data_IF_234639480123
#
_entry.id   IF_234639480123
#
_cell.length_a   1.000
_cell.length_b   1.000
_cell.length_c   1.000
_cell.angle_alpha   90.00
_cell.angle_beta   90.00
_cell.angle_gamma   90.00
#
_symmetry.space_group_name_H-M   'P 1'
#
loop_
_entity.id
_entity.type
_entity.pdbx_description
1 polymer ?
#
# COMPACT_ATOMS: atom_id res chain seq x y z
N UNK A 1 1.16 -24.14 -22.69
CA UNK A 1 1.38 -23.52 -21.64
C UNK A 1 1.67 -21.85 -21.90
N UNK A 2 3.09 -22.10 -21.55
CA UNK A 2 3.74 -21.06 -22.04
C UNK A 2 3.39 -20.14 -23.07
N UNK A 3 3.34 -20.78 -24.61
CA UNK A 3 2.97 -20.22 -25.43
C UNK A 3 1.45 -19.32 -25.60
N UNK A 4 0.83 -20.04 -24.99
CA UNK A 4 -0.51 -19.23 -24.54
C UNK A 4 -0.58 -18.45 -23.40
N UNK A 5 0.35 -17.83 -22.62
CA UNK A 5 0.40 -16.88 -21.47
C UNK A 5 1.10 -15.64 -22.53
N UNK A 6 1.89 -15.86 -23.39
CA UNK A 6 2.87 -14.93 -24.55
C UNK A 6 1.74 -14.74 -25.20
N UNK A 7 1.13 -14.95 -26.09
CA UNK A 7 -0.04 -15.13 -27.09
C UNK A 7 -1.30 -14.36 -26.48
N UNK A 8 -1.75 -14.24 -25.86
CA UNK A 8 -3.25 -14.24 -25.03
C UNK A 8 -2.47 -12.46 -24.47
N UNK A 9 -3.19 -11.58 -24.63
CA UNK A 9 -2.56 -10.12 -24.22
C UNK A 9 -3.61 -10.14 -22.45
N UNK A 10 -4.49 -10.96 -22.62
CA UNK A 10 -4.64 -10.59 -21.08
C UNK A 10 -4.23 -11.19 -20.06
N UNK A 11 -2.94 -12.41 -20.24
CA UNK A 11 -3.11 -13.26 -19.00
C UNK A 11 -1.12 -12.33 -19.57
N UNK A 12 -1.01 -12.30 -20.78
CA UNK A 12 0.28 -11.34 -20.04
C UNK A 12 0.58 -9.79 -19.52
N UNK A 13 -0.40 -9.16 -19.86
CA UNK A 13 -0.30 -8.33 -18.42
C UNK A 13 -0.82 -8.87 -17.37
N UNK A 14 -1.13 -9.55 -17.10
CA UNK A 14 -1.49 -10.20 -15.49
C UNK A 14 -0.24 -10.42 -15.08
N UNK A 15 0.82 -11.76 -16.02
CA UNK A 15 1.77 -11.60 -15.50
C UNK A 15 3.04 -10.77 -15.80
N UNK A 16 2.85 -9.90 -16.27
CA UNK A 16 3.98 -8.82 -16.29
C UNK A 16 3.64 -8.10 -14.66
N UNK A 17 2.01 -7.62 -14.40
CA UNK A 17 1.69 -6.82 -13.17
C UNK A 17 2.30 -7.31 -11.98
N UNK A 18 2.28 -9.30 -11.61
CA UNK A 18 2.35 -9.48 -10.45
C UNK A 18 4.01 -9.56 -10.42
N UNK A 19 5.00 -10.11 -11.90
CA UNK A 19 5.96 -10.21 -11.67
C UNK A 19 6.95 -8.77 -11.64
N UNK A 20 6.12 -7.63 -11.50
CA UNK A 20 6.62 -6.60 -11.12
C UNK A 20 6.40 -6.14 -10.10
N UNK A 21 5.00 -6.56 -9.26
CA UNK A 21 4.56 -6.47 -7.80
C UNK A 21 5.41 -7.31 -7.16
N UNK A 22 5.84 -8.39 -7.44
CA UNK A 22 6.84 -9.88 -6.46
C UNK A 22 8.12 -8.91 -6.32
N UNK A 23 8.82 -8.17 -7.25
CA UNK A 23 10.10 -7.82 -7.39
C UNK A 23 9.54 -6.34 -6.37
N UNK A 24 9.30 -5.97 -6.41
CA UNK A 24 9.31 -4.47 -5.92
C UNK A 24 8.90 -4.54 -4.33
N UNK A 25 7.67 -5.61 -4.09
CA UNK A 25 7.20 -5.91 -3.02
C UNK A 25 8.44 -6.72 -1.88
N UNK A 26 9.09 -7.86 -2.56
CA UNK A 26 10.28 -8.74 -2.16
C UNK A 26 11.53 -7.25 -2.07
N UNK A 27 11.72 -6.17 -2.21
CA UNK A 27 12.29 -5.36 -1.64
C UNK A 27 11.88 -4.75 -0.46
N UNK A 28 10.80 -4.09 -0.53
CA UNK A 28 9.59 -3.46 0.23
C UNK A 28 9.89 -4.42 1.67
N UNK A 29 9.55 -6.05 1.40
CA UNK A 29 8.60 -6.64 2.34
C UNK A 29 10.11 -7.15 3.74
N UNK A 30 11.53 -6.99 3.44
CA UNK A 30 12.43 -7.06 4.07
C UNK A 30 12.53 -5.57 4.34
N UNK A 31 12.13 -4.79 4.38
CA UNK A 31 12.59 -3.44 5.21
C UNK A 31 10.96 -3.48 6.12
N UNK A 32 9.83 -3.86 5.53
CA UNK A 32 8.53 -4.17 6.69
C UNK A 32 9.09 -4.57 7.90
N UNK A 33 9.59 -5.87 7.38
CA UNK A 33 10.05 -7.45 8.53
C UNK A 33 11.22 -6.21 9.43
N UNK A 34 12.39 -5.74 9.12
CA UNK A 34 13.21 -5.67 9.65
C UNK A 34 12.81 -3.98 11.01
N UNK A 35 11.49 -3.29 10.27
CA UNK A 35 11.26 -2.27 11.16
C UNK A 35 9.93 -2.15 11.85
N UNK A 36 9.68 -3.85 11.46
CA UNK A 36 7.99 -4.15 12.21
C UNK A 36 7.03 -3.25 12.33
N UNK A 37 7.37 -2.90 11.12
CA UNK A 37 5.75 -2.14 10.49
C UNK A 37 4.31 -2.79 9.90
N UNK A 38 4.26 -3.85 10.32
CA UNK A 38 3.24 -4.81 9.60
C UNK A 38 2.16 -4.31 10.00
N UNK A 39 1.50 -3.67 11.56
CA UNK A 39 0.87 -2.89 11.24
C UNK A 39 0.27 -1.29 10.66
N UNK A 40 1.25 -1.15 10.53
CA UNK A 40 1.24 0.00 9.28
C UNK A 40 1.31 -0.17 7.95
N UNK A 41 1.32 -1.37 7.30
CA UNK A 41 1.05 -2.01 6.54
C UNK A 41 -0.25 -2.56 6.31
N UNK A 42 -0.82 -2.86 7.08
CA UNK A 42 -2.21 -3.40 7.48
C UNK A 42 -3.25 -1.83 6.83
N UNK A 43 -2.67 -1.24 8.21
CA UNK A 43 -3.84 -0.03 8.25
C UNK A 43 -3.89 0.42 6.57
N UNK A 44 -2.59 0.71 6.25
CA UNK A 44 -2.45 1.37 4.72
C UNK A 44 -3.47 0.58 3.88
N UNK A 45 -3.26 -1.01 3.90
CA UNK A 45 -4.19 -1.56 2.81
C UNK A 45 -5.18 -1.11 3.21
N UNK A 46 -6.20 -1.28 4.76
CA UNK A 46 -7.48 -1.09 4.58
C UNK A 46 -7.84 0.20 4.59
N UNK A 47 -7.12 1.13 5.04
CA UNK A 47 -6.94 3.12 4.08
C UNK A 47 -7.20 3.70 3.14
N UNK A 48 -6.67 2.19 2.10
CA UNK A 48 -7.01 2.35 0.54
C UNK A 48 -8.61 2.00 -0.08
N UNK A 49 -9.33 1.21 0.64
CA UNK A 49 -10.67 1.06 0.04
C UNK A 49 -11.41 2.04 0.32
N UNK A 50 -11.58 3.48 0.96
CA UNK A 50 -12.33 4.69 0.94
C UNK A 50 -12.03 5.55 -0.22
N UNK A 51 -10.62 5.20 -0.31
CA UNK A 51 -10.40 5.67 -1.55
C UNK A 51 -10.79 5.26 -3.00
N UNK A 52 -10.86 4.08 -3.40
CA UNK A 52 -10.93 3.27 -4.11
C UNK A 52 -12.56 3.52 -4.32
N UNK A 53 -13.51 3.36 -2.91
CA UNK A 53 -14.73 3.72 -3.35
C UNK A 53 -15.33 4.91 -3.89
N UNK A 54 -14.77 6.01 -3.45
CA UNK A 54 -14.71 7.50 -3.68
C UNK A 54 -14.16 7.74 -5.01
N UNK A 55 -13.12 7.26 -5.09
CA UNK A 55 -12.62 7.27 -6.70
C UNK A 55 -13.39 6.76 -8.04
N UNK A 56 -14.46 5.76 -7.39
CA UNK A 56 -14.82 5.09 -8.59
C UNK A 56 -16.17 5.45 -8.75
N UNK A 57 -16.67 5.95 -7.60
CA UNK A 57 -18.17 7.02 -7.42
C UNK A 57 -17.82 8.19 -8.01
N UNK A 58 -17.09 9.44 -8.28
CA UNK A 58 -16.61 10.59 -8.83
C UNK A 58 -15.81 10.64 -10.04
N UNK A 59 -15.02 9.72 -10.45
CA UNK A 59 -14.30 9.44 -11.73
C UNK A 59 -14.18 8.16 -12.76
N UNK A 60 -15.34 7.21 -11.94
CA UNK A 60 -15.67 5.61 -12.78
C UNK A 60 -14.42 5.28 -12.39
N UNK A 61 -13.85 4.39 -13.68
CA UNK A 61 -12.97 3.26 -13.70
C UNK A 61 -11.38 4.03 -13.36
N UNK A 62 -11.22 5.36 -14.18
CA UNK A 62 -10.08 5.79 -13.98
C UNK A 62 -9.90 6.32 -12.84
N UNK A 63 -10.84 7.07 -12.10
CA UNK A 63 -11.11 7.41 -10.49
C UNK A 63 -10.15 6.27 -9.52
N UNK A 64 -10.20 4.80 -9.67
CA UNK A 64 -9.97 4.26 -8.36
C UNK A 64 -8.09 4.75 -8.69
N UNK A 65 -7.04 4.76 -9.06
CA UNK A 65 -5.87 4.91 -8.34
C UNK A 65 -5.80 6.06 -8.17
N UNK A 66 -6.00 7.39 -8.52
CA UNK A 66 -6.04 9.05 -8.03
C UNK A 66 -6.50 8.93 -6.91
N UNK A 67 -7.93 8.23 -6.29
CA UNK A 67 -8.48 8.35 -5.35
C UNK A 67 -7.85 7.50 -4.23
N UNK A 68 -7.69 5.90 -4.55
CA UNK A 68 -6.40 5.11 -3.29
C UNK A 68 -5.38 6.00 -3.02
N UNK A 69 -4.62 6.49 -4.00
CA UNK A 69 -3.39 7.33 -3.90
C UNK A 69 -3.51 8.80 -2.74
N UNK A 70 -4.89 9.29 -2.88
CA UNK A 70 -5.00 10.49 -1.96
C UNK A 70 -5.52 10.20 -0.71
N UNK A 71 -6.04 8.58 -0.58
CA UNK A 71 -6.44 8.69 0.69
C UNK A 71 -4.96 7.83 1.25
N UNK A 72 -4.51 7.73 0.36
CA UNK A 72 -3.31 6.40 1.40
C UNK A 72 -1.80 7.78 1.78
N UNK A 73 -1.75 8.97 0.89
CA UNK A 73 -1.57 9.55 1.28
C UNK A 73 -1.76 10.23 2.38
N UNK A 74 -3.03 10.79 2.80
CA UNK A 74 -3.57 11.31 3.87
C UNK A 74 -3.23 10.26 5.20
N UNK A 75 -3.13 8.90 5.03
CA UNK A 75 -3.03 8.40 6.05
C UNK A 75 -1.53 7.63 6.42
N UNK A 76 -0.71 8.08 5.12
CA UNK A 76 0.71 8.16 5.45
C UNK A 76 0.69 9.11 6.82
N UNK A 77 0.49 10.39 6.43
CA UNK A 77 0.79 12.22 7.19
C UNK A 77 0.20 11.80 8.77
N UNK A 78 -0.99 10.95 8.21
CA UNK A 78 -1.37 10.65 9.68
C UNK A 78 -0.59 10.16 10.60
N UNK A 79 -0.13 8.42 10.01
CA UNK A 79 0.55 7.43 10.95
C UNK A 79 1.62 8.02 10.80
N UNK A 80 2.35 9.08 10.12
CA UNK A 80 3.65 9.81 10.52
C UNK A 80 3.66 10.82 11.59
N UNK A 81 2.64 11.67 11.53
CA UNK A 81 2.45 11.98 12.69
C UNK A 81 1.80 11.65 14.18
N UNK A 82 1.12 10.63 13.91
CA UNK A 82 1.31 9.34 15.41
C UNK A 82 2.57 8.84 15.63
N UNK A 83 3.96 8.95 15.13
CA UNK A 83 5.19 8.32 15.17
C UNK A 83 5.99 9.33 16.08
N UNK A 84 5.60 10.25 15.27
CA UNK A 84 6.51 11.47 16.04
C UNK A 84 6.40 12.06 17.44
N UNK A 85 6.21 11.27 18.19
CA UNK A 85 5.77 11.31 19.93
C UNK A 85 6.68 11.00 20.21
N UNK A 86 7.58 11.59 21.41
CA UNK A 86 8.54 11.29 22.22
C UNK A 86 8.77 10.57 23.54
N UNK A 87 8.46 9.44 23.19
CA UNK A 87 9.11 8.26 24.91
C UNK A 87 9.06 6.70 24.25
N UNK A 88 10.06 6.41 25.31
CA UNK A 88 10.47 4.69 24.12
C UNK A 88 9.52 3.45 24.36
N UNK A 89 8.63 2.98 25.52
CA UNK A 89 8.03 1.99 25.54
C UNK A 89 6.48 2.33 25.78
N UNK A 90 5.66 2.96 26.30
CA UNK A 90 4.19 3.69 26.38
C UNK A 90 3.81 4.06 24.99
N UNK A 91 4.85 4.87 24.32
CA UNK A 91 4.55 4.60 22.53
C UNK A 91 4.20 4.01 21.89
N UNK A 92 4.89 2.57 22.06
CA UNK A 92 4.73 1.48 20.75
C UNK A 92 3.17 1.40 21.41
N UNK A 93 2.70 1.12 22.49
CA UNK A 93 1.24 0.90 22.28
C UNK A 93 0.26 1.55 22.17
N UNK A 94 0.81 3.34 22.26
CA UNK A 94 -0.02 4.02 21.74
C UNK A 94 -0.31 4.28 20.02
N UNK A 95 1.07 3.53 19.53
CA UNK A 95 1.20 3.72 18.39
C UNK A 95 0.54 2.62 17.50
N UNK A 96 0.86 1.50 17.83
CA UNK A 96 -0.16 0.07 17.59
C UNK A 96 -1.89 0.54 17.57
N UNK A 97 -2.03 0.95 18.99
CA UNK A 97 -3.43 1.46 19.46
C UNK A 97 -4.18 2.28 18.31
N UNK A 98 -3.29 3.52 18.37
CA UNK A 98 -3.90 4.58 16.86
C UNK A 98 -3.72 3.62 15.84
N UNK A 99 -3.04 3.09 15.59
CA UNK A 99 -3.28 2.81 14.25
C UNK A 99 -3.92 1.59 13.96
N UNK A 100 -4.36 1.06 14.81
CA UNK A 100 -5.72 -0.22 14.63
C UNK A 100 -6.94 0.82 15.04
N UNK A 101 -7.31 2.37 15.20
CA UNK A 101 -7.95 2.72 14.83
C UNK A 101 -8.04 3.55 13.96
N UNK A 102 -6.96 4.10 13.20
CA UNK A 102 -7.19 4.61 11.67
C UNK A 102 -7.09 3.25 10.83
N UNK A 103 -7.15 2.36 10.97
CA UNK A 103 -7.62 1.15 10.19
C UNK A 103 -8.56 0.94 10.26
N UNK A 104 -9.43 0.69 11.18
CA UNK A 104 -11.02 0.38 11.47
C UNK A 104 -11.73 1.95 11.19
N UNK A 105 -11.22 3.05 11.54
CA UNK A 105 -11.94 4.50 11.40
C UNK A 105 -12.45 4.01 9.64
N UNK A 106 -10.86 4.27 8.61
CA UNK A 106 -10.79 4.63 7.56
C UNK A 106 -11.67 3.33 6.64
N UNK A 107 -11.69 2.04 7.16
CA UNK A 107 -12.48 0.98 6.72
C UNK A 107 -13.85 1.01 7.08
N UNK A 108 -13.66 1.19 8.01
CA UNK A 108 -15.88 1.69 7.88
C UNK A 108 -16.16 2.61 7.32
N UNK A 109 -15.52 3.67 7.25
CA UNK A 109 -16.19 4.28 6.48
C UNK A 109 -15.98 4.31 4.95
N UNK A 110 -15.31 3.29 4.22
CA UNK A 110 -15.26 2.85 3.52
C UNK A 110 -16.72 2.00 3.16
N UNK A 111 -16.80 0.93 4.12
CA UNK A 111 -17.84 0.20 3.97
C UNK A 111 -19.05 1.33 3.78
N UNK A 112 -19.43 2.08 5.06
CA UNK A 112 -20.60 3.40 5.02
C UNK A 112 -20.46 3.75 3.95
N UNK A 113 -19.92 4.46 2.65
CA UNK A 113 -19.70 4.70 1.61
C UNK A 113 -20.29 3.99 0.17
N UNK A 114 -19.86 2.64 0.67
CA UNK A 114 -20.07 1.76 -0.73
C UNK A 114 -21.67 1.04 -0.22
N UNK A 115 -22.10 1.15 0.97
CA UNK A 115 -23.59 0.86 1.35
C UNK A 115 -24.53 2.44 0.84
N UNK A 116 -23.94 3.17 1.17
CA UNK A 116 -24.68 4.37 0.57
C UNK A 116 -25.13 4.70 -0.48
N UNK A 117 -23.72 4.07 -2.01
CA UNK A 117 -24.33 4.32 -2.82
C UNK A 117 -24.57 3.09 -3.98
N UNK A 118 -25.04 2.23 -3.21
CA UNK A 118 -25.55 1.09 -3.39
C UNK A 118 -25.72 0.26 -5.13
N UNK A 119 -25.98 1.14 -5.78
CA UNK A 119 -26.22 0.78 -7.39
C UNK A 119 -25.30 0.65 -8.29
N UNK A 120 -23.63 0.76 -7.38
CA UNK A 120 -22.52 0.19 -7.84
C UNK A 120 -22.17 -1.29 -7.33
N UNK A 121 -23.21 -1.77 -6.20
CA UNK A 121 -22.58 -2.79 -5.68
C UNK A 121 -21.64 -3.90 -5.94
N UNK A 122 -22.33 -4.39 -7.38
CA UNK A 122 -21.97 -5.66 -8.04
C UNK A 122 -19.65 -4.90 -8.74
N UNK A 123 -20.13 -3.20 -8.96
CA UNK A 123 -18.65 -3.33 -9.67
C UNK A 123 -17.95 -2.87 -8.07
N UNK A 124 -18.35 -2.67 -6.97
CA UNK A 124 -17.26 -2.37 -5.67
C UNK A 124 -17.03 -3.82 -4.94
N UNK A 125 -18.06 -5.27 -4.80
CA UNK A 125 -17.84 -6.23 -5.06
C UNK A 125 -16.56 -6.63 -5.83
N UNK A 126 -16.66 -6.33 -7.11
CA UNK A 126 -15.39 -6.78 -8.20
C UNK A 126 -13.82 -6.14 -7.84
N UNK A 127 -13.91 -5.11 -7.29
CA UNK A 127 -13.07 -4.44 -6.86
C UNK A 127 -12.61 -4.81 -5.45
N UNK A 128 -12.85 -5.41 -4.38
CA UNK A 128 -12.95 -5.98 -3.25
C UNK A 128 -11.97 -7.22 -3.46
N UNK A 129 -12.45 -7.97 -4.91
CA UNK A 129 -11.66 -9.26 -4.62
C UNK A 129 -11.24 -9.13 -6.26
N UNK A 130 -10.50 -8.34 -6.81
CA UNK A 130 -9.83 -7.47 -7.76
C UNK A 130 -10.29 -8.35 -9.34
N UNK A 131 -9.98 -8.08 -10.39
CA UNK A 131 -9.86 -8.44 -11.69
C UNK A 131 -8.39 -8.22 -12.49
N UNK A 132 -7.71 -9.01 -11.85
CA UNK A 132 -6.81 -9.20 -12.33
C UNK A 132 -6.50 -9.47 -14.06
N UNK A 133 -6.98 -10.42 -14.99
CA UNK A 133 -7.32 -10.66 -15.86
C UNK A 133 -8.08 -9.50 -16.75
N UNK A 134 -8.46 -8.57 -16.28
CA UNK A 134 -9.31 -7.25 -17.19
C UNK A 134 -7.89 -6.31 -16.64
N UNK A 135 -6.59 -6.40 -16.84
CA UNK A 135 -5.70 -5.41 -16.53
C UNK A 135 -5.38 -4.62 -17.56
N UNK A 136 -5.90 -3.81 -18.30
CA UNK A 136 -5.65 -2.89 -19.07
C UNK A 136 -4.25 -2.70 -19.35
N UNK A 137 -3.61 -2.29 -20.67
CA UNK A 137 -2.10 -1.93 -20.94
C UNK A 137 -2.26 -0.33 -19.69
N UNK A 138 -3.29 0.35 -20.24
CA UNK A 138 -2.78 1.72 -19.38
C UNK A 138 -3.12 1.70 -17.67
N UNK A 139 -4.13 0.81 -17.30
CA UNK A 139 -3.62 -0.12 -15.38
C UNK A 139 -2.24 -0.54 -15.45
N UNK A 140 -1.78 -1.41 -16.15
CA UNK A 140 -0.52 -2.07 -16.01
C UNK A 140 0.60 -1.08 -16.27
N UNK A 141 0.61 0.12 -17.15
CA UNK A 141 1.40 0.78 -17.10
C UNK A 141 1.40 1.44 -15.64
N UNK A 142 0.24 2.12 -15.51
CA UNK A 142 0.50 2.89 -13.87
C UNK A 142 0.69 1.95 -12.59
N UNK A 143 0.49 1.15 -12.60
CA UNK A 143 0.63 0.40 -11.32
C UNK A 143 2.60 -0.13 -11.56
N UNK A 144 2.85 -0.66 -12.75
CA UNK A 144 4.63 -0.49 -13.15
C UNK A 144 5.16 0.51 -12.76
N UNK A 145 4.91 1.90 -13.17
CA UNK A 145 5.19 3.32 -12.97
C UNK A 145 5.36 3.35 -11.30
N UNK A 146 3.92 2.98 -10.35
CA UNK A 146 4.24 3.07 -8.62
C UNK A 146 5.20 2.09 -8.00
N UNK A 147 5.36 1.00 -9.15
CA UNK A 147 6.35 0.07 -8.45
C UNK A 147 7.69 0.33 -8.31
N UNK A 148 7.64 1.06 -9.49
CA UNK A 148 9.10 1.47 -10.32
C UNK A 148 10.05 2.47 -9.10
N UNK A 149 8.94 3.80 -8.83
CA UNK A 149 8.93 4.52 -7.88
C UNK A 149 9.15 4.04 -6.94
N UNK A 150 8.19 3.21 -6.02
CA UNK A 150 8.48 2.78 -4.67
C UNK A 150 10.13 2.05 -4.40
N UNK A 151 10.33 0.81 -5.32
CA UNK A 151 11.37 0.41 -5.15
C UNK A 151 12.98 1.52 -5.58
N UNK A 152 12.73 1.99 -6.18
CA UNK A 152 13.60 3.64 -6.33
C UNK A 152 13.79 3.95 -5.38
N UNK A 153 12.73 5.14 -4.42
CA UNK A 153 12.66 5.40 -3.16
C UNK A 153 13.44 4.53 -2.06
N UNK A 154 13.43 2.76 -2.31
CA UNK A 154 13.60 2.32 -1.24
C UNK A 154 15.23 1.85 -1.71
N UNK A 155 15.59 1.79 -2.71
CA UNK A 155 16.78 0.81 -3.35
C UNK A 155 18.25 2.52 -3.13
N UNK A 156 17.29 3.53 -3.39
CA UNK A 156 18.26 4.90 -3.24
C UNK A 156 18.60 5.27 -1.64
N UNK A 157 17.63 4.91 -0.62
CA UNK A 157 17.40 5.01 0.75
C UNK A 157 18.51 3.78 1.15
N UNK A 158 18.26 2.66 1.16
CA UNK A 158 18.77 1.42 1.21
C UNK A 158 19.79 1.57 2.73
N UNK A 159 20.64 1.80 2.36
CA UNK A 159 21.61 1.77 3.37
C UNK A 159 20.89 2.58 4.69
N UNK A 160 20.61 3.59 4.57
CA UNK A 160 19.91 4.59 5.52
C UNK A 160 18.84 3.94 6.07
N UNK A 161 17.92 3.18 5.37
CA UNK A 161 16.62 2.16 5.82
C UNK A 161 17.19 1.63 6.60
N UNK A 162 18.47 0.37 6.32
CA UNK A 162 19.02 -0.68 7.17
C UNK A 162 19.31 0.06 8.75
N UNK A 163 20.26 1.18 8.40
CA UNK A 163 21.04 2.11 9.46
C UNK A 163 19.55 1.99 10.73
N UNK A 164 18.02 2.84 10.16
CA UNK A 164 17.22 3.15 11.34
C UNK A 164 16.92 2.19 11.28
N UNK A 165 16.46 1.07 10.74
CA UNK A 165 15.63 -0.04 11.21
C UNK A 165 17.00 -1.13 12.61
N UNK A 166 17.81 -1.18 12.26
CA UNK A 166 18.98 -1.01 13.50
C UNK A 166 18.68 -0.26 14.80
N UNK A 167 19.44 0.32 14.56
CA UNK A 167 19.67 1.65 15.72
C UNK A 167 19.26 2.87 15.48
N UNK A 168 17.60 3.38 15.54
CA UNK A 168 17.25 4.67 15.52
C UNK A 168 18.38 5.79 16.21
N UNK A 169 18.81 5.05 17.59
CA UNK A 169 19.62 5.75 18.93
C UNK A 169 21.01 6.62 17.83
N UNK A 170 21.65 5.49 17.32
CA UNK A 170 22.68 6.24 16.66
C UNK A 170 22.46 6.69 15.24
N UNK A 171 21.57 6.36 14.49
CA UNK A 171 21.35 7.00 13.22
C UNK A 171 20.99 8.79 13.54
N UNK A 172 20.40 8.87 14.94
CA UNK A 172 19.83 10.21 15.26
C UNK A 172 21.65 11.34 15.83
N UNK A 173 22.22 10.27 16.57
CA UNK A 173 23.19 10.52 17.25
C UNK A 173 24.96 10.97 15.85
N UNK A 174 24.11 10.81 14.96
CA UNK A 174 24.98 10.87 13.29
C UNK A 174 24.24 11.52 12.93
N UNK A 175 23.22 12.46 13.13
CA UNK A 175 22.80 13.23 12.54
C UNK A 175 21.64 12.73 11.22
N UNK A 176 21.36 12.40 11.16
CA UNK A 176 19.98 11.27 10.65
C UNK A 176 18.72 11.67 10.76
N UNK A 177 17.93 12.34 10.05
CA UNK A 177 16.67 12.32 9.76
C UNK A 177 16.01 11.34 10.05
N UNK A 178 15.57 10.51 11.22
CA UNK A 178 14.81 9.40 11.24
C UNK A 178 13.48 9.27 10.71
N UNK A 179 12.72 10.65 11.18
CA UNK A 179 11.42 10.96 10.66
C UNK A 179 11.01 10.86 8.74
N UNK A 180 11.93 11.70 8.24
CA UNK A 180 12.57 11.72 6.88
C UNK A 180 12.18 10.13 6.49
N UNK A 181 13.45 9.34 6.72
CA UNK A 181 13.46 8.14 6.28
C UNK A 181 11.97 7.10 6.49
N UNK A 182 11.48 7.51 8.06
CA UNK A 182 10.39 6.36 8.42
C UNK A 182 9.32 7.05 6.92
N UNK A 183 8.91 8.40 6.66
CA UNK A 183 8.19 8.82 6.40
C UNK A 183 8.46 8.39 4.60
N UNK A 184 9.48 8.12 3.62
CA UNK A 184 9.81 7.12 2.67
C UNK A 184 9.33 6.20 2.59
N UNK A 185 9.82 5.34 3.50
CA UNK A 185 9.16 3.83 4.05
C UNK A 185 7.56 3.61 3.89
N UNK A 186 7.09 4.33 4.67
CA UNK A 186 5.87 4.66 4.30
C UNK A 186 4.91 4.73 3.21
N UNK A 187 5.84 5.61 2.42
CA UNK A 187 5.34 6.29 1.10
C UNK A 187 5.87 5.35 0.29
N UNK A 188 6.28 4.43 0.10
CA UNK A 188 6.68 3.39 -0.59
C UNK A 188 6.39 2.06 -0.73
N UNK A 189 5.47 2.02 0.70
CA UNK A 189 4.40 1.07 1.31
C UNK A 189 2.94 1.00 0.57
N UNK A 190 2.47 2.89 0.28
CA UNK A 190 1.66 3.00 0.42
C UNK A 190 1.44 3.31 -1.52
N UNK A 191 2.49 3.29 -1.94
CA UNK A 191 2.43 3.14 -3.68
C UNK A 191 2.23 1.55 -4.12
N UNK A 192 2.95 0.79 -3.42
CA UNK A 192 2.71 -0.54 -3.47
C UNK A 192 1.27 -1.10 -3.03
N UNK A 193 1.05 -0.66 -2.21
CA UNK A 193 -0.55 -1.08 -1.89
C UNK A 193 -1.30 -0.46 -2.77
N UNK A 194 -1.55 0.77 -3.25
CA UNK A 194 -2.26 1.64 -4.43
C UNK A 194 -1.98 0.40 -5.52
N UNK A 195 -0.77 0.39 -5.81
CA UNK A 195 -0.22 -0.71 -7.23
C UNK A 195 -1.59 -1.75 -7.06
N UNK A 196 -0.82 -2.65 -6.08
CA UNK A 196 -1.19 -3.93 -5.93
C UNK A 196 -3.25 -4.21 -5.56
N UNK A 197 -3.92 -3.01 -4.95
CA UNK A 197 -5.36 -2.70 -4.56
C UNK A 197 -5.80 -2.46 -5.60
N UNK A 198 -5.33 -1.76 -7.07
CA UNK A 198 -6.02 -1.62 -8.18
C UNK A 198 -5.81 -2.84 -9.48
N UNK A 199 -5.43 -3.75 -9.10
CA UNK A 199 -5.49 -5.37 -9.87
C UNK A 199 -6.03 -6.40 -9.02
N UNK A 200 -5.29 -6.82 -8.51
CA UNK A 200 -5.46 -7.81 -6.99
C UNK A 200 -6.79 -7.96 -6.43
N UNK A 201 -7.69 -6.42 -5.87
CA UNK A 201 -8.28 -6.19 -5.27
C UNK A 201 -8.06 -6.27 -3.61
N UNK A 202 -8.47 -5.41 -2.86
CA UNK A 202 -8.06 -4.92 -1.87
C UNK A 202 -7.86 -6.56 -0.40
N UNK A 203 -9.03 -7.00 -0.91
CA UNK A 203 -9.19 -8.33 0.05
C UNK A 203 -7.86 -9.27 0.12
N UNK A 204 -7.73 -9.47 -1.01
CA UNK A 204 -6.40 -10.45 -1.67
C UNK A 204 -5.35 -9.71 -0.93
N UNK A 205 -5.22 -8.77 -0.97
CA UNK A 205 -3.37 -7.69 -0.52
C UNK A 205 -3.48 -7.90 1.20
N UNK A 206 -4.69 -7.56 1.62
CA UNK A 206 -5.12 -8.21 2.63
C UNK A 206 -4.73 -9.61 3.30
N UNK A 207 -5.25 -10.57 2.48
CA UNK A 207 -4.68 -11.93 2.75
C UNK A 207 -3.32 -12.32 2.39
N UNK A 208 -2.40 -11.53 1.62
CA UNK A 208 -1.37 -11.88 1.33
C UNK A 208 -0.81 -10.87 2.84
N UNK A 209 -0.80 -9.91 2.96
CA UNK A 209 -0.21 -9.50 4.43
C UNK A 209 0.06 -10.69 5.25
N UNK A 210 -1.41 -11.08 5.80
CA UNK A 210 -1.13 -11.98 6.64
C UNK A 210 -0.54 -13.48 6.56
N UNK A 211 -0.12 -13.75 5.52
CA UNK A 211 0.07 -14.72 4.98
C UNK A 211 2.13 -14.84 5.36
N UNK A 212 2.39 -13.97 5.66
CA UNK A 212 4.06 -13.23 6.05
C UNK A 212 3.95 -12.84 7.36
N UNK A 213 3.05 -13.04 7.96
CA UNK A 213 2.86 -12.84 9.86
C UNK A 213 3.59 -14.39 9.96
#
# INVERSE_FOLDING_TARGET
MIEQILFAPYLRNAFLFLLCLSIAGAAISVLVNLRRMEFTVEALVHSVFPGIVVGLIVGGIPGIVPGAAAVATVTVLVLASLGSGQGQSAQKLDMEAGTAVVLTFMYGIGVVISLAYGDKSGQLEALMFGRLLDVTQSRLATSVTLCVIAALLILTTWRMQILVAFDTTAARAMGVNVAAYELIANVAVGLIVVAASSAVGVLLVIGLSLIHI
#
